data_IF_325138056282
#
_entry.id   IF_325138056282
#
_cell.length_a   1.000
_cell.length_b   1.000
_cell.length_c   1.000
_cell.angle_alpha   90.00
_cell.angle_beta   90.00
_cell.angle_gamma   90.00
#
_symmetry.space_group_name_H-M   'P 1'
#
loop_
_entity.id
_entity.type
_entity.pdbx_description
1 polymer ?
#
# COMPACT_ATOMS: atom_id res chain seq x y z
N UNK A 1 -18.03 24.21 -4.30
CA UNK A 1 -16.99 23.18 -3.76
C UNK A 1 -15.76 23.93 -4.27
N UNK A 2 -14.85 25.17 -3.38
CA UNK A 2 -13.69 25.69 -3.96
C UNK A 2 -12.54 24.69 -3.48
N UNK A 3 -12.19 24.19 -4.84
CA UNK A 3 -10.73 23.31 -4.93
C UNK A 3 -9.78 24.19 -4.23
N UNK A 4 -9.49 23.94 -3.36
CA UNK A 4 -7.98 24.82 -2.42
C UNK A 4 -6.93 24.14 -3.60
N UNK A 5 -6.76 24.92 -4.03
CA UNK A 5 -5.42 24.56 -5.30
C UNK A 5 -4.16 25.24 -4.26
N UNK A 6 -3.51 23.59 -4.37
CA UNK A 6 -2.72 23.40 -3.36
C UNK A 6 -1.35 24.41 -4.32
N UNK A 7 -0.79 25.60 -4.09
CA UNK A 7 -0.02 25.76 -4.90
C UNK A 7 1.73 25.76 -3.99
N UNK A 8 1.90 24.65 -5.18
CA UNK A 8 2.98 24.43 -4.53
C UNK A 8 4.53 25.36 -5.71
N UNK A 9 5.39 26.00 -5.07
CA UNK A 9 6.88 26.33 -5.74
C UNK A 9 7.53 25.33 -6.14
N UNK A 10 7.26 25.47 -7.88
CA UNK A 10 8.06 24.65 -8.80
C UNK A 10 9.45 24.64 -8.83
N UNK A 11 10.38 26.10 -8.01
CA UNK A 11 11.46 25.35 -7.90
C UNK A 11 11.79 25.00 -7.11
N UNK A 12 11.43 25.09 -6.19
CA UNK A 12 11.53 24.61 -4.63
C UNK A 12 11.05 23.04 -4.78
N UNK A 13 10.38 22.45 -5.66
CA UNK A 13 10.54 20.77 -5.91
C UNK A 13 11.50 20.74 -7.03
N UNK A 14 12.34 21.24 -8.01
CA UNK A 14 13.30 21.18 -8.67
C UNK A 14 14.61 21.06 -7.83
N UNK A 15 14.56 22.09 -6.84
CA UNK A 15 15.96 21.82 -5.45
C UNK A 15 15.77 20.68 -4.75
N UNK A 16 14.31 20.27 -4.24
CA UNK A 16 14.06 18.62 -3.80
C UNK A 16 14.80 17.78 -4.25
N UNK A 17 14.49 17.61 -5.93
CA UNK A 17 14.72 16.29 -6.96
C UNK A 17 16.43 16.22 -7.05
N UNK A 18 17.23 18.00 -7.22
CA UNK A 18 18.65 17.69 -7.33
C UNK A 18 19.31 17.17 -6.14
N UNK A 19 18.18 17.69 -4.73
CA UNK A 19 19.32 16.54 -3.76
C UNK A 19 18.56 15.21 -3.55
N UNK A 20 17.31 15.03 -4.02
CA UNK A 20 17.51 13.62 -3.27
C UNK A 20 17.88 12.86 -4.65
N UNK A 21 17.95 12.84 -5.82
CA UNK A 21 18.73 12.61 -7.05
C UNK A 21 20.22 12.76 -7.02
N UNK A 22 20.50 13.38 -6.05
CA UNK A 22 22.23 13.83 -5.96
C UNK A 22 23.06 14.55 -7.25
N UNK A 23 22.27 15.07 -7.87
CA UNK A 23 22.20 16.24 -9.09
C UNK A 23 22.68 17.09 -9.04
N UNK A 24 23.65 18.30 -9.82
CA UNK A 24 23.98 19.27 -9.83
C UNK A 24 23.41 19.78 -10.69
N UNK A 25 23.53 18.92 -12.03
CA UNK A 25 22.82 19.84 -13.14
C UNK A 25 21.99 19.70 -13.55
N UNK A 26 20.78 20.88 -14.60
CA UNK A 26 19.72 20.03 -15.63
C UNK A 26 19.88 18.97 -16.52
N UNK A 27 21.25 18.98 -17.00
CA UNK A 27 21.63 17.90 -17.97
C UNK A 27 21.79 16.69 -16.86
N UNK A 28 21.96 16.34 -16.03
CA UNK A 28 22.40 15.03 -15.06
C UNK A 28 21.17 15.16 -14.79
N UNK A 29 19.79 15.76 -14.17
CA UNK A 29 18.78 15.37 -13.50
C UNK A 29 17.86 15.17 -15.34
N UNK A 30 17.83 15.31 -16.18
CA UNK A 30 17.49 14.96 -17.82
C UNK A 30 18.42 13.58 -17.69
N UNK A 31 19.28 12.82 -17.80
CA UNK A 31 19.72 11.63 -17.48
C UNK A 31 19.03 10.76 -17.00
N UNK A 32 18.97 11.08 -15.37
CA UNK A 32 18.08 10.52 -14.82
C UNK A 32 16.87 9.95 -14.78
N UNK A 33 16.30 11.49 -15.48
CA UNK A 33 14.54 11.15 -15.48
C UNK A 33 14.27 10.63 -16.70
N UNK A 34 15.41 10.26 -17.85
CA UNK A 34 15.03 9.35 -19.28
C UNK A 34 14.89 10.64 -19.73
N UNK A 35 14.58 12.05 -19.85
CA UNK A 35 14.09 13.03 -20.54
C UNK A 35 15.22 13.84 -21.48
N UNK A 36 15.36 14.20 -22.51
CA UNK A 36 16.24 15.74 -23.30
C UNK A 36 16.33 16.07 -22.37
N UNK A 37 17.83 16.54 -22.44
CA UNK A 37 17.70 17.93 -21.76
C UNK A 37 17.39 19.17 -21.63
N UNK A 38 16.49 19.40 -23.02
CA UNK A 38 16.17 20.69 -23.89
C UNK A 38 14.54 20.39 -22.97
N UNK A 39 13.99 19.16 -22.45
CA UNK A 39 13.07 19.00 -22.04
C UNK A 39 12.58 19.26 -20.72
N UNK A 40 13.67 19.21 -19.79
CA UNK A 40 13.99 19.85 -18.31
C UNK A 40 13.99 21.39 -18.67
N UNK A 41 14.76 21.55 -19.05
CA UNK A 41 14.85 23.47 -19.63
C UNK A 41 13.73 23.77 -19.69
N UNK A 42 12.63 23.17 -20.56
CA UNK A 42 11.49 23.73 -21.03
C UNK A 42 10.25 23.95 -20.23
N UNK A 43 10.27 22.55 -19.74
CA UNK A 43 9.54 22.74 -18.40
C UNK A 43 9.39 23.36 -17.50
N UNK A 44 11.06 23.84 -17.23
CA UNK A 44 11.57 24.71 -16.15
C UNK A 44 11.25 26.34 -16.27
N UNK A 45 11.44 26.47 -17.79
CA UNK A 45 11.20 27.89 -18.19
C UNK A 45 9.69 28.33 -18.39
N UNK A 46 8.70 26.98 -18.73
CA UNK A 46 7.15 27.01 -18.49
C UNK A 46 6.54 27.13 -17.23
N UNK A 47 7.66 27.48 -15.98
CA UNK A 47 6.99 27.18 -14.84
C UNK A 47 6.18 25.96 -15.07
N UNK A 48 6.75 24.68 -14.94
CA UNK A 48 5.96 23.06 -15.14
C UNK A 48 7.03 22.23 -14.55
N UNK A 49 6.70 21.12 -14.51
CA UNK A 49 6.80 19.72 -13.92
C UNK A 49 6.83 18.58 -14.64
N UNK A 50 7.98 18.14 -15.58
CA UNK A 50 7.82 17.21 -16.27
C UNK A 50 7.80 15.87 -15.43
N UNK A 51 6.25 15.61 -15.27
CA UNK A 51 5.23 14.56 -14.31
C UNK A 51 6.04 13.31 -15.12
N UNK A 52 6.01 12.73 -16.05
CA UNK A 52 6.87 11.78 -16.85
C UNK A 52 7.44 10.86 -16.35
N UNK A 53 8.77 11.77 -16.77
CA UNK A 53 9.92 11.76 -15.75
C UNK A 53 9.97 11.60 -14.57
N UNK A 54 9.62 12.09 -13.63
CA UNK A 54 9.66 12.39 -12.36
C UNK A 54 8.83 11.06 -11.87
N UNK A 55 7.52 10.97 -12.12
CA UNK A 55 6.85 9.80 -11.82
C UNK A 55 7.80 8.51 -11.75
N UNK A 56 8.16 8.23 -13.40
CA UNK A 56 8.56 6.71 -13.86
C UNK A 56 9.81 6.71 -13.12
N UNK A 57 11.23 7.74 -12.76
CA UNK A 57 12.16 7.71 -11.86
C UNK A 57 11.91 7.26 -10.35
N UNK A 58 10.67 8.18 -9.80
CA UNK A 58 9.95 7.72 -8.65
C UNK A 58 9.70 6.73 -8.08
N UNK A 59 9.28 5.73 -9.14
CA UNK A 59 8.86 4.16 -9.30
C UNK A 59 10.07 3.46 -9.48
N UNK A 60 10.78 3.57 -10.32
CA UNK A 60 12.28 3.20 -10.64
C UNK A 60 12.59 3.04 -9.36
N UNK A 61 13.34 3.84 -8.79
CA UNK A 61 13.99 4.20 -7.67
C UNK A 61 13.39 4.24 -6.18
N UNK A 62 11.78 3.67 -6.03
CA UNK A 62 11.00 3.74 -4.66
C UNK A 62 11.23 5.08 -3.96
N UNK A 63 11.26 6.05 -4.68
CA UNK A 63 11.09 7.20 -4.12
C UNK A 63 9.78 7.76 -3.62
N UNK A 64 9.50 8.22 -2.50
CA UNK A 64 8.13 8.59 -2.22
C UNK A 64 8.02 10.08 -2.43
N UNK A 65 6.86 10.62 -3.67
CA UNK A 65 6.78 11.37 -4.14
C UNK A 65 6.12 12.56 -2.60
N UNK A 66 5.88 12.44 -2.04
CA UNK A 66 5.62 13.25 -0.51
C UNK A 66 6.24 13.68 -0.33
N UNK A 67 7.58 12.86 -0.49
CA UNK A 67 9.38 13.72 -0.37
C UNK A 67 9.85 14.96 -1.03
N UNK A 68 9.26 14.38 -2.27
CA UNK A 68 9.81 15.53 -3.68
C UNK A 68 8.94 16.67 -3.75
N UNK A 69 7.46 16.91 -3.13
CA UNK A 69 6.64 18.02 -3.23
C UNK A 69 6.90 18.54 -1.67
N UNK A 70 7.26 17.51 -1.26
CA UNK A 70 8.00 18.21 0.27
C UNK A 70 6.31 18.45 1.24
N UNK A 71 5.56 17.59 1.07
CA UNK A 71 4.02 17.22 2.09
C UNK A 71 4.63 16.66 2.63
N UNK A 72 5.10 17.70 4.52
CA UNK A 72 5.12 16.93 5.48
C UNK A 72 3.56 16.28 6.08
N UNK A 73 3.47 15.04 5.45
CA UNK A 73 2.65 14.08 6.24
C UNK A 73 3.06 13.64 7.26
N UNK A 74 2.86 14.31 8.57
CA UNK A 74 2.78 14.04 9.75
C UNK A 74 2.04 12.63 9.23
N UNK A 75 3.01 11.58 9.31
CA UNK A 75 2.63 10.03 9.69
C UNK A 75 2.14 9.87 11.01
N UNK A 76 0.54 9.94 11.25
CA UNK A 76 -0.13 9.53 11.78
C UNK A 76 -0.06 7.56 11.60
N UNK A 77 0.65 6.97 12.06
CA UNK A 77 0.94 5.23 11.19
C UNK A 77 -0.23 5.04 10.98
N UNK A 78 -1.32 5.70 10.39
CA UNK A 78 -2.43 4.83 9.73
C UNK A 78 -3.03 5.56 8.49
N UNK A 79 -2.55 5.64 7.42
CA UNK A 79 -3.19 5.23 5.62
C UNK A 79 -1.86 5.23 4.79
N UNK A 80 -1.45 4.27 4.54
CA UNK A 80 -0.77 3.83 3.23
C UNK A 80 -2.03 3.12 2.16
N UNK A 81 -1.80 4.28 1.32
CA UNK A 81 -2.91 3.71 -0.07
C UNK A 81 -1.69 2.34 -0.67
N UNK A 82 -2.65 1.43 -1.45
CA UNK A 82 -1.89 0.24 -1.68
C UNK A 82 -1.17 0.73 -3.21
N UNK A 83 0.09 -0.13 -3.38
CA UNK A 83 0.50 -0.99 -4.27
C UNK A 83 1.93 -1.92 -3.95
N UNK A 84 1.55 -2.83 -4.13
CA UNK A 84 2.24 -3.99 -4.42
C UNK A 84 3.43 -4.25 -3.86
N UNK A 85 4.15 -6.03 -3.75
CA UNK A 85 4.86 -6.65 -2.98
C UNK A 85 6.04 -5.90 -2.34
N UNK A 86 5.32 -6.14 -1.03
CA UNK A 86 6.15 -6.33 0.16
C UNK A 86 5.67 -8.01 0.25
N UNK A 87 6.89 -8.73 0.50
CA UNK A 87 7.17 -9.68 0.84
C UNK A 87 7.40 -9.39 2.15
N UNK A 88 5.88 -9.40 2.91
CA UNK A 88 6.06 -8.95 4.59
C UNK A 88 6.57 -10.21 5.23
N UNK A 89 7.66 -9.90 5.88
CA UNK A 89 7.93 -10.81 6.51
C UNK A 89 7.32 -10.63 7.87
N UNK A 90 5.85 -11.37 7.71
CA UNK A 90 5.67 -12.21 8.92
C UNK A 90 6.47 -13.06 9.95
N UNK A 91 6.58 -11.94 10.93
CA UNK A 91 7.17 -12.63 12.29
C UNK A 91 6.24 -13.75 12.85
N UNK A 92 6.85 -14.75 13.65
CA UNK A 92 6.34 -15.53 14.59
C UNK A 92 4.63 -15.27 15.22
N UNK A 93 5.09 -13.94 15.89
CA UNK A 93 3.98 -12.89 16.15
C UNK A 93 2.45 -12.75 15.53
N UNK A 94 3.16 -12.73 13.95
CA UNK A 94 2.27 -12.43 13.32
C UNK A 94 1.54 -14.07 12.89
N UNK A 95 1.93 -15.06 12.38
CA UNK A 95 1.26 -16.47 12.76
C UNK A 95 0.33 -16.67 13.69
N UNK A 96 1.17 -15.97 14.95
CA UNK A 96 0.07 -16.40 16.42
C UNK A 96 -1.46 -15.77 16.27
N UNK A 97 -0.80 -14.31 16.03
CA UNK A 97 -2.03 -13.81 16.11
C UNK A 97 -2.85 -13.70 15.03
N UNK A 98 -2.97 -14.39 13.52
CA UNK A 98 -3.82 -14.63 12.67
C UNK A 98 -4.11 -15.88 13.42
N UNK A 99 -3.88 -16.75 13.53
CA UNK A 99 -4.39 -18.09 14.18
C UNK A 99 -5.42 -17.87 15.39
N UNK A 100 -4.99 -16.83 16.11
CA UNK A 100 -5.95 -16.43 17.11
C UNK A 100 -7.48 -15.70 16.54
N UNK A 101 -7.38 -14.93 15.42
CA UNK A 101 -8.47 -13.94 15.04
C UNK A 101 -9.00 -15.94 14.41
N UNK A 102 -8.47 -15.79 13.41
CA UNK A 102 -9.21 -17.10 12.63
C UNK A 102 -10.06 -18.36 14.05
N UNK A 103 -9.59 -18.61 14.86
CA UNK A 103 -10.26 -19.58 15.98
C UNK A 103 -11.26 -18.84 16.32
N UNK A 104 -10.97 -17.25 17.20
CA UNK A 104 -12.46 -16.19 17.17
C UNK A 104 -13.36 -16.61 16.32
N UNK A 105 -13.18 -16.04 15.29
CA UNK A 105 -14.12 -16.11 13.81
C UNK A 105 -14.81 -17.13 13.89
N UNK A 106 -14.18 -18.47 14.44
CA UNK A 106 -14.62 -19.90 13.95
C UNK A 106 -15.45 -19.80 14.54
N UNK A 107 -15.02 -19.92 16.25
CA UNK A 107 -16.01 -20.09 17.55
C UNK A 107 -17.02 -19.35 17.31
N UNK A 108 -17.51 -17.88 16.96
CA UNK A 108 -18.74 -17.11 16.59
C UNK A 108 -19.42 -17.78 15.48
N UNK A 109 -18.68 -18.46 14.51
CA UNK A 109 -19.53 -18.75 13.39
C UNK A 109 -20.51 -20.21 13.54
N UNK A 110 -19.75 -21.41 14.57
CA UNK A 110 -20.16 -23.02 15.16
C UNK A 110 -21.48 -22.30 15.88
N UNK A 111 -20.77 -21.34 17.17
CA UNK A 111 -21.74 -21.06 18.12
C UNK A 111 -23.31 -21.02 17.59
N UNK A 112 -23.37 -20.03 16.52
CA UNK A 112 -24.83 -19.34 15.86
C UNK A 112 -25.49 -20.71 15.27
N UNK A 113 -24.76 -21.88 14.82
CA UNK A 113 -25.18 -22.83 13.78
C UNK A 113 -25.37 -24.16 14.63
N UNK A 114 -25.22 -24.55 15.81
CA UNK A 114 -25.28 -25.23 16.39
C UNK A 114 -25.52 -26.89 15.94
N UNK A 115 -23.99 -27.09 14.85
CA UNK A 115 -23.55 -27.95 14.82
C UNK A 115 -23.31 -29.09 15.10
N UNK A 116 -23.75 -30.19 14.17
CA UNK A 116 -23.10 -31.88 14.99
C UNK A 116 -21.47 -31.50 15.02
N UNK A 117 -21.06 -32.49 16.39
CA UNK A 117 -19.10 -31.99 16.33
C UNK A 117 -18.99 -32.69 15.45
N UNK A 118 -18.96 -33.71 14.77
CA UNK A 118 -18.22 -34.28 13.52
C UNK A 118 -18.44 -33.63 12.21
N UNK A 119 -19.32 -32.81 12.05
CA UNK A 119 -19.60 -31.80 10.63
C UNK A 119 -18.90 -30.34 11.37
N UNK A 120 -19.06 -30.03 12.61
CA UNK A 120 -18.10 -29.09 12.82
C UNK A 120 -16.61 -28.99 12.85
N UNK A 121 -15.82 -30.46 13.22
CA UNK A 121 -14.57 -30.62 13.05
C UNK A 121 -14.02 -30.80 11.41
N UNK A 122 -15.16 -31.53 10.39
CA UNK A 122 -15.01 -31.21 9.41
C UNK A 122 -14.57 -29.57 8.70
N UNK A 123 -15.58 -28.82 8.98
CA UNK A 123 -15.86 -27.40 8.62
C UNK A 123 -14.43 -26.40 8.92
N UNK A 124 -14.35 -26.78 10.60
CA UNK A 124 -12.85 -26.42 10.54
C UNK A 124 -11.47 -26.57 10.53
N UNK A 125 -11.68 -27.94 10.03
CA UNK A 125 -10.32 -28.38 9.26
C UNK A 125 -10.34 -28.21 7.56
N UNK A 126 -11.62 -27.67 6.58
CA UNK A 126 -11.61 -27.10 6.01
C UNK A 126 -11.00 -25.63 6.01
N UNK A 127 -12.12 -24.73 7.16
CA UNK A 127 -11.86 -22.96 6.26
C UNK A 127 -10.68 -22.43 7.20
N UNK A 128 -9.67 -22.98 8.56
CA UNK A 128 -9.02 -22.88 9.09
C UNK A 128 -7.88 -22.22 8.25
N UNK A 129 -7.58 -23.32 6.79
CA UNK A 129 -6.18 -22.64 6.30
C UNK A 129 -6.69 -21.63 5.30
N UNK A 130 -7.97 -21.92 4.71
CA UNK A 130 -8.12 -21.21 3.73
C UNK A 130 -8.53 -19.16 4.74
N UNK A 131 -9.06 -19.19 5.60
CA UNK A 131 -9.05 -18.48 6.49
C UNK A 131 -7.94 -17.50 7.15
N UNK A 132 -6.66 -18.40 7.25
CA UNK A 132 -5.34 -17.97 7.60
C UNK A 132 -4.74 -17.77 6.61
N UNK A 133 -4.97 -17.82 5.29
CA UNK A 133 -4.65 -16.78 4.08
C UNK A 133 -5.15 -15.86 4.14
N UNK A 134 -6.36 -15.76 4.05
CA UNK A 134 -7.35 -14.44 4.31
C UNK A 134 -7.16 -13.16 5.32
N UNK A 135 -6.67 -13.92 6.10
CA UNK A 135 -6.25 -12.91 7.11
C UNK A 135 -5.23 -12.17 6.92
N UNK A 136 -4.24 -12.53 5.93
CA UNK A 136 -3.05 -12.20 6.00
C UNK A 136 -3.33 -10.98 4.31
N UNK A 137 -4.64 -11.57 3.56
CA UNK A 137 -4.58 -10.71 2.68
C UNK A 137 -5.24 -9.26 2.94
N UNK A 138 -6.22 -9.92 4.19
CA UNK A 138 -7.10 -8.69 4.79
C UNK A 138 -6.71 -7.65 5.63
N UNK A 139 -5.17 -8.18 5.95
CA UNK A 139 -4.72 -7.02 6.92
C UNK A 139 -5.09 -7.28 7.88
N UNK A 140 -5.84 -8.59 8.54
CA UNK A 140 -5.79 -8.68 9.82
C UNK A 140 -7.69 -8.24 10.20
N UNK A 141 -8.19 -7.53 9.28
CA UNK A 141 -9.55 -6.81 9.22
C UNK A 141 -10.36 -8.23 9.44
N UNK A 142 -10.87 -8.26 10.83
CA UNK A 142 -11.80 -9.12 11.13
C UNK A 142 -13.61 -9.43 10.60
N UNK A 143 -13.67 -8.06 10.14
CA UNK A 143 -15.20 -8.30 9.58
C UNK A 143 -14.90 -8.66 8.04
N UNK A 144 -13.71 -8.76 7.12
CA UNK A 144 -13.78 -9.00 6.13
C UNK A 144 -13.60 -10.24 5.79
N UNK A 145 -12.34 -10.93 7.28
CA UNK A 145 -12.24 -12.61 7.35
C UNK A 145 -13.62 -13.14 7.86
N UNK A 146 -14.27 -12.82 8.22
CA UNK A 146 -16.05 -12.64 8.70
C UNK A 146 -16.48 -13.03 7.74
N UNK A 147 -17.04 -11.94 6.84
CA UNK A 147 -16.96 -12.17 5.46
C UNK A 147 -17.19 -13.29 4.59
N UNK A 148 -15.73 -13.71 4.77
CA UNK A 148 -14.93 -14.61 3.81
C UNK A 148 -15.44 -15.68 4.40
N UNK A 149 -15.47 -16.02 5.91
CA UNK A 149 -16.04 -17.38 6.76
C UNK A 149 -17.14 -17.67 6.39
N UNK A 150 -17.98 -16.66 6.42
CA UNK A 150 -19.89 -16.82 6.45
C UNK A 150 -19.97 -17.16 4.47
N UNK A 151 -19.20 -16.74 3.93
CA UNK A 151 -19.28 -17.37 2.20
C UNK A 151 -18.52 -18.29 2.23
N UNK A 152 -17.53 -18.97 2.72
CA UNK A 152 -17.14 -20.17 2.48
C UNK A 152 -18.02 -20.84 3.32
N UNK A 153 -18.95 -20.79 4.14
CA UNK A 153 -19.69 -21.41 4.65
C UNK A 153 -21.16 -22.10 4.40
N UNK A 154 -21.39 -20.88 3.53
CA UNK A 154 -22.41 -20.63 2.19
C UNK A 154 -22.42 -22.51 1.53
N UNK A 155 -20.79 -21.75 1.38
CA UNK A 155 -20.44 -23.00 -0.20
C UNK A 155 -20.10 -24.27 0.02
N UNK A 156 -20.32 -24.64 2.01
CA UNK A 156 -19.65 -25.96 2.05
C UNK A 156 -20.52 -27.07 2.67
#
# INVERSE_FOLDING_TARGET
MLSETVNFDIEAVYERLYKLLNVTSDSALSEILGLSPSAVRNARNRQSLPWEGIVKTCADRKIDLNHVFGVNVERDNNQGVESQDKTQAFDVSDAVAANALVEKILDDLMFVKNLPADRELFIRGKLRPMLFEKTFEYQFNEVMVKTAAEGALYMA
#
